data_IF_238881828264
#
_entry.id   IF_238881828264
#
_cell.length_a   1.000
_cell.length_b   1.000
_cell.length_c   1.000
_cell.angle_alpha   90.00
_cell.angle_beta   90.00
_cell.angle_gamma   90.00
#
_symmetry.space_group_name_H-M   'P 1'
#
loop_
_entity.id
_entity.type
_entity.pdbx_description
1 polymer ?
#
# COMPACT_ATOMS: atom_id res chain seq x y z
N UNK A 1 17.85 -3.06 -10.65
CA UNK A 1 18.49 -3.22 -9.43
C UNK A 1 19.07 -3.91 -8.71
N UNK A 2 20.25 -3.47 -7.88
CA UNK A 2 21.02 -3.82 -7.12
C UNK A 2 20.67 -5.14 -5.65
N UNK A 3 19.23 -4.28 -5.70
CA UNK A 3 18.24 -4.70 -4.52
C UNK A 3 18.37 -6.47 -4.94
N UNK A 4 17.53 -6.87 -6.22
CA UNK A 4 17.16 -7.93 -6.50
C UNK A 4 18.13 -8.90 -6.47
N UNK A 5 19.72 -8.28 -6.94
CA UNK A 5 20.94 -9.24 -7.16
C UNK A 5 21.03 -9.46 -5.31
N UNK A 6 20.83 -9.02 -4.96
CA UNK A 6 21.23 -9.31 -3.30
C UNK A 6 20.52 -9.78 -2.45
N UNK A 7 19.36 -9.73 -3.34
CA UNK A 7 18.13 -10.52 -2.72
C UNK A 7 17.75 -11.39 -3.65
N UNK A 8 18.31 -12.52 -4.30
CA UNK A 8 17.57 -13.37 -5.08
C UNK A 8 16.67 -14.23 -4.90
N UNK A 9 16.49 -14.63 -4.01
CA UNK A 9 15.25 -15.44 -3.71
C UNK A 9 14.10 -14.44 -3.24
N UNK A 10 14.11 -13.21 -2.79
CA UNK A 10 13.00 -12.18 -2.51
C UNK A 10 11.69 -12.09 -3.23
N UNK A 11 10.54 -12.34 -2.67
CA UNK A 11 8.81 -12.19 -3.56
C UNK A 11 8.66 -10.88 -3.86
N UNK A 12 7.93 -10.42 -4.09
CA UNK A 12 7.00 -9.36 -5.04
C UNK A 12 5.52 -8.99 -3.58
N UNK A 13 5.46 -8.49 -3.14
CA UNK A 13 3.84 -7.55 -3.07
C UNK A 13 3.23 -6.76 -3.95
N UNK A 14 2.37 -6.71 -4.44
CA UNK A 14 1.54 -5.74 -5.50
C UNK A 14 0.43 -5.31 -4.11
N UNK A 15 0.56 -4.23 -3.46
CA UNK A 15 -0.12 -3.48 -2.78
C UNK A 15 -0.99 -2.00 -3.38
N UNK A 16 -2.43 -2.16 -3.49
CA UNK A 16 -2.95 -0.88 -3.81
C UNK A 16 -3.69 -0.01 -2.70
N UNK A 17 -3.45 0.86 -2.16
CA UNK A 17 -4.23 1.70 -0.99
C UNK A 17 -4.57 2.84 -1.77
N UNK A 18 -5.80 2.95 -0.99
CA UNK A 18 -7.11 4.06 -1.66
C UNK A 18 -7.53 5.00 -0.58
N UNK A 19 -8.49 5.96 -1.01
CA UNK A 19 -9.18 6.59 -0.13
C UNK A 19 -10.38 6.60 -0.60
N UNK A 20 -11.36 7.17 0.05
CA UNK A 20 -12.95 7.99 -1.00
C UNK A 20 -12.28 8.85 -2.04
N UNK A 21 -13.07 9.04 -3.01
CA UNK A 21 -13.09 10.14 -3.63
C UNK A 21 -12.90 11.42 -3.13
N UNK A 22 -11.94 12.72 -4.20
CA UNK A 22 -12.31 13.72 -3.56
C UNK A 22 -12.63 14.79 -4.07
N UNK A 23 -13.02 15.71 -4.11
CA UNK A 23 -12.80 16.85 -5.11
C UNK A 23 -11.75 17.48 -5.45
N UNK A 24 -11.45 17.80 -6.75
CA UNK A 24 -10.28 18.50 -7.24
C UNK A 24 -9.21 18.79 -6.62
N UNK A 25 -10.00 20.25 -5.58
CA UNK A 25 -9.46 21.25 -5.06
C UNK A 25 -9.01 20.65 -4.13
N UNK A 26 -9.19 19.75 -3.64
CA UNK A 26 -9.17 18.79 -1.43
C UNK A 26 -7.81 18.19 -2.30
N UNK A 27 -7.75 17.70 -3.63
CA UNK A 27 -6.69 16.65 -3.79
C UNK A 27 -5.10 16.93 -3.08
N UNK A 28 -4.45 17.64 -2.78
CA UNK A 28 -3.52 17.86 -2.32
C UNK A 28 -3.39 17.90 -1.24
N UNK A 29 -4.72 18.39 -0.03
CA UNK A 29 -4.63 17.95 1.27
C UNK A 29 -5.13 16.57 1.03
N UNK A 30 -5.56 15.59 0.86
CA UNK A 30 -6.07 14.27 0.88
C UNK A 30 -4.36 13.56 0.08
N UNK A 31 -3.65 14.01 -0.57
CA UNK A 31 -2.36 12.85 -0.84
C UNK A 31 -1.50 13.24 0.29
N UNK A 32 -1.48 14.40 1.05
CA UNK A 32 -0.86 14.69 2.04
C UNK A 32 -1.12 13.77 3.29
N UNK A 33 -2.73 13.63 3.40
CA UNK A 33 -2.54 12.96 4.43
C UNK A 33 -2.37 11.36 4.77
N UNK A 34 -2.63 11.12 3.22
CA UNK A 34 -2.17 9.70 2.50
C UNK A 34 -0.58 9.89 2.81
N UNK A 35 0.03 10.34 2.07
CA UNK A 35 1.64 10.54 2.62
C UNK A 35 1.92 10.19 4.50
N UNK A 36 1.03 11.25 5.36
CA UNK A 36 1.81 10.67 6.45
C UNK A 36 0.62 9.47 6.90
N UNK A 37 0.01 9.34 6.73
CA UNK A 37 -0.82 7.54 6.81
C UNK A 37 0.22 6.56 6.23
N UNK A 38 1.06 6.52 5.48
CA UNK A 38 1.80 5.85 4.22
C UNK A 38 3.11 5.70 5.52
N UNK A 39 3.60 6.52 6.38
CA UNK A 39 4.55 7.19 7.21
C UNK A 39 4.18 5.79 8.42
N UNK A 40 2.69 6.41 8.78
CA UNK A 40 2.84 5.83 10.17
C UNK A 40 2.40 4.25 9.92
N UNK A 41 2.00 3.25 8.89
CA UNK A 41 1.91 2.32 7.91
C UNK A 41 3.30 1.21 8.37
N UNK A 42 4.33 2.34 7.84
CA UNK A 42 5.21 1.79 7.71
C UNK A 42 6.07 1.79 9.27
N UNK A 43 5.79 2.38 10.40
CA UNK A 43 5.80 1.86 11.58
C UNK A 43 4.75 0.27 12.55
N UNK A 44 4.26 0.72 11.16
CA UNK A 44 3.11 -1.19 11.91
C UNK A 44 4.30 -2.55 11.84
N UNK A 45 4.16 -3.86 12.67
CA UNK A 45 4.43 -4.42 12.91
C UNK A 45 4.55 -5.58 11.74
N UNK A 46 3.23 -5.18 11.00
CA UNK A 46 3.20 -6.06 9.86
C UNK A 46 3.87 -5.05 8.53
N UNK A 47 4.09 -4.68 8.70
CA UNK A 47 5.75 -4.31 8.17
C UNK A 47 7.43 -4.27 7.94
N UNK A 48 7.43 -4.70 9.11
CA UNK A 48 8.50 -4.85 10.20
C UNK A 48 9.23 -6.42 9.32
N UNK A 49 8.71 -7.47 8.92
CA UNK A 49 9.35 -7.70 7.75
C UNK A 49 9.36 -7.64 6.18
N UNK A 50 8.90 -6.48 5.85
CA UNK A 50 9.49 -6.06 4.73
C UNK A 50 10.80 -5.89 4.85
N UNK A 51 11.67 -5.93 3.55
CA UNK A 51 13.08 -6.14 3.58
C UNK A 51 12.75 -4.34 2.51
N UNK A 52 11.50 -3.64 1.95
CA UNK A 52 11.80 -2.62 1.73
C UNK A 52 11.01 -2.16 0.05
N UNK A 53 10.38 -0.89 -0.03
CA UNK A 53 9.41 -1.12 -0.97
C UNK A 53 9.60 -0.06 -1.91
N UNK A 54 8.93 -0.24 -2.92
CA UNK A 54 8.71 1.29 -4.19
C UNK A 54 6.74 1.46 -4.16
N UNK A 55 7.06 2.99 -3.98
CA UNK A 55 5.42 3.19 -4.25
C UNK A 55 5.38 4.41 -5.39
N UNK A 56 4.62 4.42 -5.69
CA UNK A 56 3.79 5.64 -6.69
C UNK A 56 2.72 6.13 -6.37
N UNK A 57 2.10 7.16 -6.64
CA UNK A 57 1.02 8.35 -6.55
C UNK A 57 0.34 7.92 -7.70
N UNK A 58 -0.66 7.51 -7.99
CA UNK A 58 -1.58 8.08 -8.74
C UNK A 58 -2.62 8.42 -8.76
N UNK A 59 -3.56 9.24 -9.61
CA UNK A 59 -5.08 10.30 -9.78
C UNK A 59 -5.75 10.00 -11.01
N UNK A 60 -6.67 9.36 -10.63
CA UNK A 60 -7.52 9.20 -11.93
C UNK A 60 -8.41 10.38 -11.94
N UNK A 61 -8.60 10.66 -12.58
CA UNK A 61 -10.46 11.96 -12.69
C UNK A 61 -11.41 11.15 -13.08
N UNK A 62 -12.48 11.31 -12.21
CA UNK A 62 -13.44 10.80 -12.71
C UNK A 62 -14.84 11.37 -12.98
N UNK A 63 -15.42 10.82 -13.86
CA UNK A 63 -16.22 11.36 -15.15
C UNK A 63 -17.14 12.68 -14.25
N UNK A 64 -17.69 12.42 -13.19
CA UNK A 64 -17.86 13.20 -12.23
C UNK A 64 -17.14 14.55 -11.95
N UNK A 65 -15.51 14.29 -12.27
CA UNK A 65 -15.19 15.47 -11.84
C UNK A 65 -14.33 15.65 -10.57
N UNK A 66 -14.53 15.02 -9.82
CA UNK A 66 -13.91 13.85 -8.56
C UNK A 66 -12.84 13.19 -8.93
N UNK A 67 -11.66 13.23 -8.30
CA UNK A 67 -10.50 12.60 -8.16
C UNK A 67 -10.41 11.19 -6.89
N UNK A 68 -9.59 10.12 -7.80
CA UNK A 68 -9.42 9.00 -7.12
C UNK A 68 -7.88 9.00 -6.80
N UNK A 69 -7.41 9.41 -5.66
CA UNK A 69 -5.86 9.08 -5.40
C UNK A 69 -5.50 7.65 -4.93
N UNK A 70 -5.01 6.93 -5.22
CA UNK A 70 -4.35 6.12 -4.65
C UNK A 70 -2.73 5.86 -4.79
N UNK A 71 -2.44 5.05 -4.11
CA UNK A 71 -0.78 4.38 -3.62
C UNK A 71 -1.05 2.70 -4.93
N UNK A 72 0.00 2.57 -5.49
CA UNK A 72 0.35 1.24 -5.99
C UNK A 72 1.78 1.23 -5.22
N UNK A 73 2.26 0.70 -4.40
CA UNK A 73 3.21 -0.72 -3.86
C UNK A 73 3.89 -1.74 -4.24
N UNK A 74 5.27 -1.66 -4.67
CA UNK A 74 5.57 -2.77 -4.16
C UNK A 74 6.68 -3.33 -3.12
N UNK A 75 6.00 -4.27 -2.06
CA UNK A 75 6.86 -4.66 -1.45
C UNK A 75 7.98 -5.79 -1.34
N UNK A 76 8.69 -5.61 -0.82
CA UNK A 76 10.23 -6.81 -1.10
C UNK A 76 9.64 -7.13 0.22
N UNK A 77 9.41 -9.07 0.22
CA UNK A 77 9.36 -9.95 1.18
C UNK A 77 10.29 -10.84 0.96
N UNK A 78 10.92 -11.41 2.49
CA UNK A 78 11.29 -12.88 2.05
C UNK A 78 10.24 -13.76 1.83
N UNK A 79 10.99 -15.19 1.46
CA UNK A 79 10.12 -16.52 0.74
C UNK A 79 8.98 -16.86 2.10
N UNK A 80 9.69 -16.70 3.16
CA UNK A 80 8.91 -16.95 4.46
C UNK A 80 7.50 -16.12 4.67
N UNK A 81 7.61 -15.62 4.09
CA UNK A 81 6.36 -14.46 4.57
C UNK A 81 5.00 -15.07 4.18
N UNK A 82 5.06 -16.14 3.60
CA UNK A 82 3.80 -17.13 2.82
C UNK A 82 3.52 -18.50 3.42
N UNK A 83 4.86 -18.79 4.24
CA UNK A 83 4.68 -19.87 4.68
C UNK A 83 4.64 -19.42 6.45
N UNK A 84 3.97 -18.75 7.17
CA UNK A 84 4.31 -18.16 8.31
C UNK A 84 3.94 -17.39 9.17
N UNK A 85 4.14 -16.74 10.00
CA UNK A 85 3.78 -16.02 11.01
C UNK A 85 3.77 -14.25 10.50
N UNK A 86 4.37 -14.47 9.37
CA UNK A 86 4.25 -12.93 8.84
C UNK A 86 3.23 -12.57 7.24
N UNK A 87 2.61 -13.58 7.38
CA UNK A 87 1.05 -13.72 6.47
C UNK A 87 0.17 -12.72 7.17
N UNK A 88 0.24 -11.24 6.26
CA UNK A 88 -1.03 -10.59 6.59
C UNK A 88 -2.39 -10.91 5.33
N UNK A 89 -3.50 -11.11 6.17
CA UNK A 89 -4.58 -11.24 5.51
C UNK A 89 -4.97 -10.28 5.00
N UNK A 90 -5.76 -10.21 4.03
CA UNK A 90 -6.25 -8.76 3.00
C UNK A 90 -7.47 -8.23 4.38
N UNK A 91 -7.89 -8.66 4.81
CA UNK A 91 -8.76 -7.80 5.55
C UNK A 91 -7.82 -7.23 6.85
N UNK A 92 -6.87 -7.35 7.37
CA UNK A 92 -5.84 -6.76 8.25
C UNK A 92 -5.29 -5.93 7.43
N UNK A 93 -4.88 -5.68 6.27
CA UNK A 93 -4.46 -4.46 5.33
C UNK A 93 -5.41 -3.41 5.54
N UNK A 94 -6.77 -3.96 5.21
CA UNK A 94 -8.11 -3.13 5.26
C UNK A 94 -7.78 -2.28 6.66
N UNK A 95 -7.94 -2.68 7.67
CA UNK A 95 -7.30 -2.38 9.09
C UNK A 95 -6.57 -1.32 8.90
N UNK A 96 -5.61 -1.45 8.64
CA UNK A 96 -4.43 -0.45 9.07
C UNK A 96 -4.32 0.18 8.01
N UNK A 97 -4.87 -0.17 6.84
CA UNK A 97 -4.62 1.18 6.15
C UNK A 97 -6.05 2.19 6.98
N UNK A 98 -7.14 1.58 7.26
CA UNK A 98 -8.23 2.56 7.99
C UNK A 98 -7.47 3.60 9.13
N UNK A 99 -6.75 2.58 10.20
CA UNK A 99 -6.24 2.70 11.44
C UNK A 99 -4.96 4.64 10.84
N UNK A 100 -4.61 3.73 9.93
CA UNK A 100 -3.47 4.64 9.34
C UNK A 100 -3.50 5.87 8.93
N UNK A 101 -4.62 6.03 8.32
CA UNK A 101 -5.48 6.96 7.40
C UNK A 101 -6.35 7.91 8.28
N UNK A 102 -6.27 7.63 9.74
CA UNK A 102 -7.55 7.81 10.42
C UNK A 102 -9.21 8.28 9.86
N UNK A 103 -9.33 7.21 9.41
CA UNK A 103 -10.88 7.32 8.60
C UNK A 103 -12.02 6.53 9.06
N UNK A 104 -13.02 6.76 9.55
CA UNK A 104 -13.99 5.92 9.98
C UNK A 104 -15.02 4.96 9.49
N UNK A 105 -14.48 4.83 7.62
CA UNK A 105 -14.88 3.25 6.92
C UNK A 105 -13.51 2.76 6.58
N UNK A 106 -13.78 1.98 5.78
CA UNK A 106 -12.88 0.63 4.69
C UNK A 106 -12.82 0.79 4.10
N UNK A 107 -11.72 1.32 4.10
CA UNK A 107 -10.87 1.85 2.49
C UNK A 107 -10.74 0.70 1.30
N UNK A 108 -10.62 0.57 0.32
CA UNK A 108 -10.67 -0.86 -0.45
C UNK A 108 -9.42 -0.73 -0.85
N UNK A 109 -8.71 -2.16 -0.72
CA UNK A 109 -7.22 -2.35 -0.93
C UNK A 109 -7.44 -3.98 -1.62
N UNK A 110 -6.01 -3.31 -2.39
CA UNK A 110 -5.88 -4.55 -3.25
C UNK A 110 -4.52 -5.34 -2.60
N UNK A 111 -4.56 -6.72 -2.53
CA UNK A 111 -2.90 -7.57 -1.96
C UNK A 111 -2.82 -8.62 -2.68
N UNK A 112 -1.55 -8.53 -3.69
CA UNK A 112 -1.24 -9.84 -4.15
C UNK A 112 0.13 -10.01 -4.39
N UNK A 113 0.38 -11.15 -4.21
CA UNK A 113 1.93 -11.89 -5.08
C UNK A 113 2.11 -11.62 -6.12
N UNK A 114 3.31 -10.70 -6.70
CA UNK A 114 3.56 -10.49 -8.22
C UNK A 114 4.38 -11.85 -8.55
N UNK A 115 3.68 -12.74 -9.76
CA UNK A 115 3.84 -13.89 -10.06
C UNK A 115 4.77 -13.15 -11.09
N UNK A 116 6.18 -13.77 -11.20
CA UNK A 116 7.33 -13.92 -12.07
C UNK A 116 6.81 -14.99 -13.16
N UNK A 117 7.13 -14.39 -14.66
CA UNK A 117 6.61 -15.05 -15.75
C UNK A 117 8.03 -15.99 -15.58
#
# INVERSE_FOLDING_TARGET
>A
PKIVVDYPSSRWLFLTLTVRNCEIGELGTVLTAMNAAFKRMEKRKELSPVQGWIRATEGTRGEDGSAHPHFHCLLMVQPSWFKGKNYVKHERWVELWRDCLRVNYEPNIDIRAVKTK
#
